data_IF_993450555584
#
_entry.id   IF_993450555584
#
_cell.length_a   1.000
_cell.length_b   1.000
_cell.length_c   1.000
_cell.angle_alpha   90.00
_cell.angle_beta   90.00
_cell.angle_gamma   90.00
#
_symmetry.space_group_name_H-M   'P 1'
#
loop_
_entity.id
_entity.type
_entity.pdbx_description
1 polymer ?
#
# COMPACT_ATOMS: atom_id res chain seq x y z
N UNK A 1 74.41 -12.44 -29.25
CA UNK A 1 75.22 -13.57 -29.93
C UNK A 1 73.87 -14.62 -30.10
N UNK A 2 73.19 -14.60 -31.15
CA UNK A 2 73.02 -14.78 -32.42
C UNK A 2 73.76 -16.08 -32.76
N UNK A 3 72.63 -17.23 -32.98
CA UNK A 3 72.72 -18.44 -33.41
C UNK A 3 70.32 -18.44 -33.46
N UNK A 4 70.65 -17.90 -35.31
CA UNK A 4 70.45 -18.77 -36.45
C UNK A 4 70.53 -20.10 -36.04
N UNK A 5 69.05 -20.72 -36.27
CA UNK A 5 69.20 -22.26 -36.93
C UNK A 5 67.60 -22.54 -37.82
N UNK A 6 67.03 -21.57 -39.04
CA UNK A 6 66.52 -22.32 -40.18
C UNK A 6 67.35 -23.60 -39.91
N UNK A 7 66.09 -24.18 -40.54
CA UNK A 7 66.09 -25.45 -41.39
C UNK A 7 64.36 -25.66 -41.92
N UNK A 8 64.33 -24.90 -42.44
CA UNK A 8 63.81 -26.18 -44.06
C UNK A 8 62.46 -27.22 -43.84
N UNK A 9 61.02 -27.22 -43.87
CA UNK A 9 60.43 -27.03 -45.13
C UNK A 9 59.80 -28.84 -45.24
N UNK A 10 59.47 -29.05 -46.23
CA UNK A 10 58.12 -29.58 -45.80
C UNK A 10 57.21 -30.74 -45.99
N UNK A 11 55.31 -30.87 -45.86
CA UNK A 11 54.93 -31.93 -46.45
C UNK A 11 54.56 -32.99 -45.69
N UNK A 12 53.24 -32.92 -45.10
CA UNK A 12 52.13 -34.03 -45.55
C UNK A 12 52.83 -35.53 -45.17
N UNK A 13 51.93 -35.96 -44.26
CA UNK A 13 51.25 -37.54 -44.79
C UNK A 13 50.10 -37.47 -43.51
N UNK A 14 48.85 -37.77 -43.53
CA UNK A 14 47.75 -38.45 -42.66
C UNK A 14 48.01 -39.11 -41.29
N UNK A 15 46.98 -38.75 -40.33
CA UNK A 15 46.11 -39.75 -39.84
C UNK A 15 45.25 -39.23 -38.73
N UNK A 16 44.04 -39.31 -38.90
CA UNK A 16 43.38 -39.35 -37.33
C UNK A 16 43.21 -38.94 -35.89
N UNK A 17 42.85 -37.63 -36.01
CA UNK A 17 42.29 -37.45 -34.96
C UNK A 17 40.68 -36.68 -34.70
N UNK A 18 39.99 -37.37 -34.45
CA UNK A 18 38.68 -37.20 -33.33
C UNK A 18 38.08 -36.13 -33.79
N UNK A 19 37.25 -36.12 -34.59
CA UNK A 19 35.47 -35.57 -33.96
C UNK A 19 35.31 -35.39 -32.53
N UNK A 20 35.63 -34.33 -32.15
CA UNK A 20 35.82 -34.00 -30.36
C UNK A 20 34.59 -33.18 -30.61
N UNK A 21 33.17 -33.93 -30.73
CA UNK A 21 32.04 -33.46 -30.23
C UNK A 21 32.00 -32.88 -29.13
N UNK A 22 31.71 -31.12 -28.93
CA UNK A 22 31.26 -30.53 -28.19
C UNK A 22 30.30 -30.00 -28.21
N UNK A 23 29.32 -31.74 -27.90
CA UNK A 23 27.89 -30.74 -27.66
C UNK A 23 28.04 -30.38 -26.13
N UNK A 24 28.07 -28.76 -26.51
CA UNK A 24 27.65 -28.30 -25.12
C UNK A 24 26.20 -28.82 -24.90
N UNK A 25 26.17 -28.38 -23.74
CA UNK A 25 24.89 -29.36 -23.46
C UNK A 25 23.81 -27.85 -24.19
N UNK A 26 23.49 -27.59 -25.09
CA UNK A 26 22.26 -26.90 -25.38
C UNK A 26 21.25 -26.93 -23.90
N UNK A 27 21.34 -26.23 -22.67
CA UNK A 27 20.30 -25.86 -21.84
C UNK A 27 19.59 -25.04 -22.91
N UNK A 28 18.85 -25.90 -23.87
CA UNK A 28 17.29 -25.85 -23.43
C UNK A 28 17.08 -25.67 -22.28
N UNK A 29 17.14 -25.04 -21.82
CA UNK A 29 16.67 -24.30 -20.22
C UNK A 29 15.15 -24.00 -21.16
N UNK A 30 14.20 -24.89 -21.60
CA UNK A 30 13.00 -24.77 -20.81
C UNK A 30 12.82 -23.74 -20.02
N UNK A 31 12.91 -22.65 -20.50
CA UNK A 31 12.04 -21.36 -19.46
C UNK A 31 10.74 -21.48 -19.45
N UNK A 32 10.29 -22.32 -18.76
CA UNK A 32 9.17 -22.76 -18.18
C UNK A 32 8.56 -21.64 -17.94
N UNK A 33 7.97 -20.91 -19.10
CA UNK A 33 7.24 -19.75 -18.75
C UNK A 33 6.40 -20.70 -17.65
N UNK A 34 6.48 -19.49 -16.37
CA UNK A 34 6.07 -19.35 -15.31
C UNK A 34 4.16 -19.17 -15.85
N UNK A 35 3.74 -20.63 -16.66
CA UNK A 35 2.20 -19.96 -16.52
C UNK A 35 1.66 -20.20 -15.32
N UNK A 36 1.50 -18.63 -15.07
CA UNK A 36 0.97 -18.17 -14.00
C UNK A 36 0.05 -18.96 -13.51
N UNK A 37 0.33 -20.04 -12.44
CA UNK A 37 -0.68 -20.78 -11.71
C UNK A 37 -1.64 -20.18 -11.02
N UNK A 38 -2.84 -20.74 -11.61
CA UNK A 38 -4.41 -20.06 -11.33
C UNK A 38 -4.40 -19.99 -9.72
N UNK A 39 -4.68 -19.31 -9.15
CA UNK A 39 -4.93 -19.47 -8.18
C UNK A 39 -5.56 -20.15 -7.19
N UNK A 40 -5.61 -20.88 -6.39
CA UNK A 40 -6.33 -22.11 -5.77
C UNK A 40 -7.31 -21.50 -4.96
N UNK A 41 -8.59 -22.21 -4.84
CA UNK A 41 -9.45 -21.38 -4.16
C UNK A 41 -8.85 -21.17 -2.94
N UNK A 42 -8.34 -21.30 -1.66
CA UNK A 42 -7.65 -20.99 -0.91
C UNK A 42 -6.95 -19.96 -1.02
N UNK A 43 -6.46 -20.21 -2.00
CA UNK A 43 -5.53 -18.85 -2.41
C UNK A 43 -6.72 -17.42 -2.76
N UNK A 44 -7.31 -18.05 -3.25
CA UNK A 44 -8.56 -16.91 -3.83
C UNK A 44 -9.24 -15.89 -2.35
N UNK A 45 -9.33 -16.87 -1.52
CA UNK A 45 -10.24 -16.87 -0.25
C UNK A 45 -9.39 -16.25 0.63
N UNK A 46 -8.15 -16.24 0.71
CA UNK A 46 -7.33 -15.29 0.95
C UNK A 46 -6.77 -13.67 0.84
N UNK A 47 -6.79 -13.82 -0.64
CA UNK A 47 -7.17 -12.35 -1.15
C UNK A 47 -8.74 -11.97 -0.95
N UNK A 48 -9.50 -12.41 -0.90
CA UNK A 48 -11.42 -12.01 -0.63
C UNK A 48 -10.87 -11.07 1.05
N UNK A 49 -10.44 -11.96 1.99
CA UNK A 49 -10.21 -11.30 3.24
C UNK A 49 -9.13 -10.34 3.26
N UNK A 50 -7.98 -10.97 2.56
CA UNK A 50 -7.29 -9.28 2.50
C UNK A 50 -7.99 -7.72 1.84
N UNK A 51 -8.86 -7.89 1.07
CA UNK A 51 -9.22 -7.16 0.42
C UNK A 51 -10.64 -6.24 1.19
N UNK A 52 -11.16 -7.59 1.90
CA UNK A 52 -12.40 -6.92 3.14
C UNK A 52 -11.76 -6.54 4.32
N UNK A 53 -10.30 -6.42 5.16
CA UNK A 53 -9.50 -6.13 6.06
C UNK A 53 -9.44 -4.97 5.74
N UNK A 54 -8.87 -4.48 3.95
CA UNK A 54 -8.33 -3.09 3.67
C UNK A 54 -9.56 -2.51 3.52
N UNK A 55 -10.57 -2.63 2.62
CA UNK A 55 -11.87 -1.68 2.38
C UNK A 55 -12.29 -1.40 4.18
N UNK A 56 -12.18 -2.22 5.44
CA UNK A 56 -13.22 -2.14 6.40
C UNK A 56 -11.67 -1.04 7.07
N UNK A 57 -10.50 -1.25 7.04
CA UNK A 57 -9.28 -0.10 7.58
C UNK A 57 -10.05 1.24 7.10
N UNK A 58 -10.42 1.51 6.00
CA UNK A 58 -10.67 2.55 5.16
C UNK A 58 -11.81 3.12 5.10
N UNK A 59 -12.66 2.44 5.54
CA UNK A 59 -14.10 3.09 5.70
C UNK A 59 -14.22 3.28 7.46
N UNK A 60 -13.32 2.23 8.63
CA UNK A 60 -13.25 2.71 9.93
C UNK A 60 -12.43 4.17 10.02
N UNK A 61 -11.33 4.75 8.80
CA UNK A 61 -10.42 5.56 9.05
C UNK A 61 -11.33 6.77 8.66
N UNK A 62 -12.81 6.85 7.91
CA UNK A 62 -13.34 7.75 7.44
C UNK A 62 -14.88 7.93 8.20
N UNK A 63 -15.07 7.22 9.16
CA UNK A 63 -16.35 6.79 10.22
C UNK A 63 -17.31 6.76 9.63
N UNK A 64 -17.27 5.50 8.52
CA UNK A 64 -18.15 5.10 7.73
C UNK A 64 -18.72 3.59 7.80
N UNK A 65 -20.07 3.25 7.81
CA UNK A 65 -20.40 1.99 7.64
C UNK A 65 -19.72 0.97 6.99
N UNK A 66 -19.30 -0.16 7.29
CA UNK A 66 -18.53 -1.05 7.03
C UNK A 66 -19.60 -2.39 5.87
N UNK A 67 -18.60 -2.45 4.84
CA UNK A 67 -19.93 -3.08 4.17
C UNK A 67 -19.83 -4.22 4.96
N UNK A 68 -21.28 -5.34 4.55
CA UNK A 68 -20.91 -6.16 5.14
C UNK A 68 -20.43 -7.60 4.47
N UNK A 69 -20.24 -8.89 5.14
CA UNK A 69 -19.59 -9.92 4.05
C UNK A 69 -20.02 -10.91 4.34
N UNK A 70 -20.68 -11.82 3.57
CA UNK A 70 -21.46 -12.83 3.63
C UNK A 70 -20.40 -14.24 3.46
N UNK A 71 -20.57 -15.02 5.18
CA UNK A 71 -20.11 -16.20 5.14
C UNK A 71 -20.53 -16.80 3.82
N UNK A 72 -21.24 -16.99 2.98
CA UNK A 72 -21.85 -18.00 1.64
C UNK A 72 -20.42 -17.45 0.51
N UNK A 73 -20.01 -16.50 0.67
CA UNK A 73 -18.54 -16.18 -0.27
C UNK A 73 -17.76 -17.09 -0.57
N UNK A 74 -17.45 -17.72 1.28
CA UNK A 74 -16.26 -18.28 1.61
C UNK A 74 -16.39 -20.07 1.37
N UNK A 75 -18.17 -20.48 1.57
CA UNK A 75 -18.22 -22.27 1.82
C UNK A 75 -18.80 -22.53 0.27
N UNK A 76 -18.63 -21.55 -1.07
CA UNK A 76 -19.40 -21.98 -2.10
C UNK A 76 -18.94 -22.99 -3.11
N UNK A 77 -18.87 -23.99 -3.45
CA UNK A 77 -17.50 -24.86 -4.41
C UNK A 77 -17.38 -24.01 -5.60
N UNK A 78 -18.19 -23.43 -6.35
CA UNK A 78 -17.59 -22.73 -7.53
C UNK A 78 -16.24 -21.69 -7.27
N UNK A 79 -16.04 -21.99 -7.94
CA UNK A 79 -14.31 -21.36 -8.41
C UNK A 79 -14.22 -20.04 -8.85
N UNK A 80 -15.16 -19.88 -10.05
CA UNK A 80 -15.97 -18.57 -10.86
C UNK A 80 -16.65 -18.00 -9.97
N UNK A 81 -16.87 -18.48 -9.02
CA UNK A 81 -17.61 -17.51 -8.01
C UNK A 81 -17.06 -16.65 -6.74
N UNK A 82 -15.78 -17.58 -6.28
CA UNK A 82 -14.36 -17.09 -5.56
C UNK A 82 -14.09 -15.96 -6.80
N UNK A 83 -13.80 -15.92 -7.60
CA UNK A 83 -12.76 -15.53 -8.56
C UNK A 83 -13.97 -13.91 -8.70
N UNK A 84 -15.13 -13.91 -9.02
CA UNK A 84 -15.80 -12.93 -8.62
C UNK A 84 -16.05 -12.07 -7.41
N UNK A 85 -16.12 -12.75 -6.88
CA UNK A 85 -16.42 -12.02 -4.90
C UNK A 85 -14.93 -11.35 -4.83
N UNK A 86 -13.62 -12.37 -5.42
CA UNK A 86 -12.11 -11.27 -5.05
C UNK A 86 -12.16 -10.30 -5.56
N UNK A 87 -12.73 -10.12 -6.81
CA UNK A 87 -12.75 -9.24 -7.79
C UNK A 87 -13.70 -7.67 -7.52
N UNK A 88 -15.19 -8.53 -6.78
CA UNK A 88 -15.57 -7.09 -5.96
C UNK A 88 -15.16 -6.74 -4.93
N UNK A 89 -14.48 -7.24 -3.99
CA UNK A 89 -14.03 -6.67 -2.89
C UNK A 89 -12.39 -6.17 -3.22
N UNK A 90 -11.15 -6.54 -4.49
CA UNK A 90 -10.89 -6.06 -4.67
C UNK A 90 -11.04 -4.19 -5.06
N UNK A 91 -12.25 -4.43 -6.07
CA UNK A 91 -12.42 -2.97 -6.55
C UNK A 91 -13.23 -1.91 -5.61
N UNK A 92 -14.15 -2.61 -4.61
CA UNK A 92 -14.35 -2.00 -2.62
C UNK A 92 -12.81 -1.07 -2.31
N UNK A 93 -11.88 -2.38 -2.06
CA UNK A 93 -10.71 -1.95 -1.51
C UNK A 93 -10.39 -0.80 -2.37
N UNK A 94 -9.68 -0.96 -3.65
CA UNK A 94 -9.43 0.61 -4.04
C UNK A 94 -10.53 1.63 -4.01
N UNK A 95 -11.72 1.53 -4.07
CA UNK A 95 -12.23 2.64 -3.74
C UNK A 95 -12.62 3.26 -2.68
N UNK A 96 -12.56 2.46 -1.42
CA UNK A 96 -11.94 2.81 -0.45
C UNK A 96 -11.01 3.78 -0.03
N UNK A 97 -9.81 3.17 -0.60
CA UNK A 97 -8.79 3.91 -0.35
C UNK A 97 -8.75 5.21 -1.59
N UNK A 98 -9.13 5.04 -2.31
CA UNK A 98 -9.11 6.26 -3.22
C UNK A 98 -10.11 7.62 -2.47
N UNK A 99 -11.49 6.77 -1.85
CA UNK A 99 -12.25 8.27 -1.08
C UNK A 99 -11.33 8.36 0.42
N UNK A 100 -11.07 7.73 0.78
CA UNK A 100 -9.67 8.01 2.36
C UNK A 100 -9.05 8.53 1.98
N UNK A 101 -8.26 8.45 0.99
CA UNK A 101 -7.21 9.20 0.18
C UNK A 101 -7.30 11.01 0.35
N UNK A 102 -8.68 11.80 -0.06
CA UNK A 102 -9.59 12.80 -0.34
C UNK A 102 -10.45 12.96 0.71
N UNK A 103 -9.98 13.36 2.16
CA UNK A 103 -10.87 13.84 3.13
C UNK A 103 -11.86 14.59 2.67
N UNK A 104 -13.23 15.32 3.19
CA UNK A 104 -13.66 16.50 3.40
C UNK A 104 -12.84 17.69 3.47
N UNK A 105 -13.05 18.72 2.56
CA UNK A 105 -12.47 20.01 3.50
C UNK A 105 -10.63 20.00 3.43
N UNK A 106 -9.97 19.04 2.50
CA UNK A 106 -8.26 19.25 2.78
C UNK A 106 -8.32 20.18 2.30
N UNK A 107 -8.49 21.06 2.00
CA UNK A 107 -7.65 22.19 1.60
C UNK A 107 -7.78 23.30 3.05
N UNK A 108 -8.91 23.29 3.22
CA UNK A 108 -8.97 23.87 5.03
C UNK A 108 -7.83 23.62 5.54
N UNK A 109 -8.22 21.76 6.18
CA UNK A 109 -7.36 21.00 7.23
C UNK A 109 -5.63 21.57 6.20
N UNK A 110 -5.38 21.28 5.55
CA UNK A 110 -3.52 22.02 4.80
C UNK A 110 -3.67 23.72 5.25
N UNK A 111 -4.70 24.17 4.75
CA UNK A 111 -4.24 25.89 5.43
C UNK A 111 -4.23 25.88 7.05
N UNK A 112 -4.63 25.11 8.04
CA UNK A 112 -5.03 25.22 9.35
C UNK A 112 -3.67 24.67 9.66
N UNK A 113 -3.17 23.73 8.86
CA UNK A 113 -1.87 22.54 9.41
C UNK A 113 -0.77 23.59 9.04
N UNK A 114 -0.80 24.48 7.89
CA UNK A 114 0.20 25.97 7.76
C UNK A 114 0.31 26.47 9.04
N UNK A 115 -0.56 27.00 9.77
CA UNK A 115 -0.29 27.65 10.72
C UNK A 115 0.07 27.24 12.42
N UNK A 116 -0.51 25.73 12.65
CA UNK A 116 -0.56 25.35 13.44
C UNK A 116 1.20 24.57 13.98
N UNK A 117 1.40 23.63 13.57
CA UNK A 117 2.29 22.82 13.76
C UNK A 117 2.77 21.78 12.61
N UNK A 118 4.26 21.41 13.21
CA UNK A 118 4.37 20.05 12.36
C UNK A 118 3.81 18.75 12.35
N UNK A 119 3.47 18.11 11.10
CA UNK A 119 2.42 16.68 11.59
C UNK A 119 2.99 15.48 12.74
N UNK A 120 4.42 15.80 12.96
CA UNK A 120 4.49 14.71 13.84
C UNK A 120 5.23 15.74 15.20
N UNK A 121 4.93 16.95 15.64
CA UNK A 121 4.92 17.27 17.10
C UNK A 121 4.21 17.38 18.19
N UNK A 122 5.18 16.63 18.78
CA UNK A 122 5.03 15.66 20.13
C UNK A 122 5.07 16.89 21.27
N UNK A 123 4.86 18.01 21.07
CA UNK A 123 5.09 18.75 22.24
C UNK A 123 3.72 19.22 23.04
N UNK A 124 3.31 18.73 24.33
CA UNK A 124 2.42 18.79 24.99
C UNK A 124 1.92 20.77 24.84
N UNK A 125 0.54 20.28 25.34
CA UNK A 125 -0.76 20.09 24.87
C UNK A 125 -1.38 19.45 23.59
N UNK A 126 -0.63 20.20 22.76
CA UNK A 126 -1.42 19.90 21.98
C UNK A 126 -0.46 18.94 20.26
N UNK A 127 -0.91 18.12 20.14
CA UNK A 127 -0.05 17.29 19.40
C UNK A 127 -0.44 17.25 17.61
N UNK A 128 0.33 17.01 16.76
CA UNK A 128 0.26 16.75 15.81
C UNK A 128 0.23 18.15 14.82
N UNK A 129 -0.21 17.61 13.28
CA UNK A 129 -0.17 18.89 12.56
C UNK A 129 -1.45 19.78 12.69
N UNK A 130 -2.45 19.50 13.29
CA UNK A 130 -3.72 19.92 13.72
C UNK A 130 -3.77 20.32 14.90
N UNK A 131 -2.68 20.83 15.46
CA UNK A 131 -2.77 20.41 17.25
C UNK A 131 -3.66 20.26 18.13
N UNK A 132 -3.77 18.78 17.86
CA UNK A 132 -5.26 18.20 18.68
C UNK A 132 -4.88 18.55 20.31
N UNK A 133 -5.72 18.40 21.11
CA UNK A 133 -5.54 18.06 22.75
C UNK A 133 -5.74 16.49 22.85
N UNK A 134 -5.66 16.30 23.98
CA UNK A 134 -6.14 14.28 23.66
C UNK A 134 -7.49 14.42 24.49
N UNK A 135 -8.44 15.25 24.77
CA UNK A 135 -9.76 15.20 24.32
C UNK A 135 -10.29 15.27 23.40
N UNK A 136 -10.15 16.15 22.56
CA UNK A 136 -10.63 16.05 21.16
C UNK A 136 -10.22 14.65 20.52
N UNK A 137 -8.46 14.29 21.07
CA UNK A 137 -7.78 12.74 20.50
C UNK A 137 -8.77 11.98 20.64
N UNK A 138 -9.41 11.68 22.07
CA UNK A 138 -10.45 10.50 22.52
C UNK A 138 -11.52 10.63 21.98
N UNK A 139 -12.17 11.98 21.77
CA UNK A 139 -13.40 11.79 20.81
C UNK A 139 -13.62 12.06 19.91
N UNK A 140 -12.72 12.21 19.31
CA UNK A 140 -12.98 11.72 17.61
C UNK A 140 -11.80 11.06 17.10
N UNK A 141 -10.59 10.86 17.74
CA UNK A 141 -9.34 9.83 17.23
C UNK A 141 -9.32 8.15 18.14
N UNK A 142 -10.49 7.94 19.11
CA UNK A 142 -10.10 7.27 20.18
C UNK A 142 -9.31 5.61 19.78
N UNK A 143 -9.91 5.47 18.62
CA UNK A 143 -9.20 4.01 18.14
C UNK A 143 -7.93 4.23 17.61
N UNK A 144 -7.44 5.17 17.25
CA UNK A 144 -5.81 5.71 16.62
C UNK A 144 -5.10 6.13 18.01
N UNK A 145 -5.66 6.97 18.94
CA UNK A 145 -5.01 6.98 20.12
C UNK A 145 -4.99 5.57 20.92
N UNK A 146 -5.69 4.87 21.28
CA UNK A 146 -5.68 3.33 21.94
C UNK A 146 -4.12 2.62 21.33
N UNK A 147 -4.25 2.48 19.81
CA UNK A 147 -3.40 1.57 18.57
C UNK A 147 -2.04 2.32 18.63
N UNK A 148 -1.78 3.89 18.38
CA UNK A 148 -0.80 4.76 18.22
C UNK A 148 -0.49 5.68 18.64
N UNK A 149 -1.39 5.77 20.25
CA UNK A 149 -0.29 6.93 20.93
C UNK A 149 -1.49 7.98 20.10
N UNK A 150 -0.72 9.69 20.75
CA UNK A 150 -0.82 11.12 20.30
C UNK A 150 -1.36 11.23 19.08
N UNK A 151 -1.30 11.96 18.53
CA UNK A 151 -1.75 12.59 16.80
C UNK A 151 -0.57 12.64 16.43
N UNK A 152 0.92 13.29 17.02
CA UNK A 152 2.40 13.22 16.13
C UNK A 152 2.29 11.45 15.62
N UNK A 153 2.09 10.58 16.07
CA UNK A 153 2.10 9.24 16.02
C UNK A 153 1.25 9.14 14.08
N UNK A 154 0.01 10.26 14.09
CA UNK A 154 -0.98 9.69 13.22
C UNK A 154 -0.56 9.91 11.77
N UNK A 155 -0.95 9.35 10.54
CA UNK A 155 -0.78 9.98 9.37
C UNK A 155 -1.34 11.21 9.12
N UNK A 156 -0.78 12.04 8.39
CA UNK A 156 -1.18 13.27 7.75
C UNK A 156 -2.83 13.10 7.77
N UNK A 157 -3.30 11.86 6.46
CA UNK A 157 -4.48 11.65 6.52
C UNK A 157 -5.22 11.26 7.46
N UNK A 158 -5.04 10.51 8.72
CA UNK A 158 -5.52 10.11 9.92
C UNK A 158 -5.80 11.72 10.65
N UNK A 159 -4.91 12.22 10.69
CA UNK A 159 -5.63 13.77 11.23
C UNK A 159 -6.60 14.12 10.82
N UNK A 160 -6.47 14.73 9.26
CA UNK A 160 -7.50 15.10 8.88
C UNK A 160 -8.86 14.24 8.61
N UNK A 161 -8.87 12.75 8.55
CA UNK A 161 -9.97 12.36 9.00
C UNK A 161 -10.48 12.60 10.48
N UNK A 162 -9.96 12.47 11.38
CA UNK A 162 -10.27 12.94 12.99
C UNK A 162 -10.93 14.43 12.88
N UNK A 163 -10.12 15.43 12.38
CA UNK A 163 -10.74 16.73 12.05
C UNK A 163 -11.46 16.60 11.81
N UNK A 164 -12.32 15.99 9.95
CA UNK A 164 -13.41 15.66 9.76
C UNK A 164 -14.40 15.15 10.49
N UNK A 165 -14.16 14.35 11.65
CA UNK A 165 -15.42 13.67 12.07
C UNK A 165 -15.90 14.54 13.02
N UNK A 166 -14.90 16.01 13.74
CA UNK A 166 -15.57 16.76 14.22
C UNK A 166 -16.11 17.77 13.62
N UNK A 167 -15.73 18.02 12.62
CA UNK A 167 -16.40 19.24 11.72
C UNK A 167 -17.87 18.10 11.09
N UNK A 168 -18.10 16.87 11.13
CA UNK A 168 -19.48 16.57 10.83
C UNK A 168 -20.35 16.50 12.08
N UNK A 169 -19.62 16.77 13.25
CA UNK A 169 -20.70 16.80 14.96
C UNK A 169 -20.90 18.06 15.22
N UNK A 170 -20.87 19.16 13.94
CA UNK A 170 -21.29 20.62 14.28
C UNK A 170 -20.15 21.24 14.89
N UNK A 171 -18.97 20.78 14.52
CA UNK A 171 -17.93 21.71 15.34
C UNK A 171 -17.47 22.47 14.29
N UNK A 172 -17.58 22.40 12.83
CA UNK A 172 -16.81 22.89 11.97
C UNK A 172 -15.52 22.89 11.98
N UNK A 173 -15.21 24.79 11.87
CA UNK A 173 -13.05 24.60 12.09
C UNK A 173 -12.84 25.39 13.59
N UNK A 174 -14.20 25.38 14.38
CA UNK A 174 -13.63 26.13 15.37
C UNK A 174 -13.05 25.90 16.27
N UNK A 175 -12.31 24.04 16.56
CA UNK A 175 -11.13 24.38 17.31
C UNK A 175 -10.21 24.63 16.77
N UNK A 176 -9.97 25.38 15.98
CA UNK A 176 -8.81 26.21 15.68
C UNK A 176 -9.42 27.70 15.02
N UNK A 177 -9.85 28.32 15.90
CA UNK A 177 -10.44 29.76 15.79
C UNK A 177 -9.65 30.67 14.93
N UNK A 178 -8.67 30.81 15.19
CA UNK A 178 -7.68 31.90 14.93
C UNK A 178 -6.95 31.61 13.44
N UNK A 179 -6.51 30.32 13.53
CA UNK A 179 -6.60 30.13 12.16
C UNK A 179 -7.18 29.42 10.88
N UNK A 180 -8.51 29.42 11.73
CA UNK A 180 -9.89 28.80 10.63
C UNK A 180 -10.34 30.35 9.79
N UNK A 181 -10.25 31.65 10.77
CA UNK A 181 -10.56 33.32 10.50
C UNK A 181 -9.14 33.27 8.98
N UNK A 182 -7.83 32.71 9.56
CA UNK A 182 -6.33 33.37 8.67
C UNK A 182 -6.85 32.44 7.48
N UNK A 183 -7.99 31.21 7.35
CA UNK A 183 -8.05 30.61 6.12
C UNK A 183 -9.20 31.14 5.78
N UNK A 184 -10.12 32.09 5.69
CA UNK A 184 -11.10 31.90 5.60
C UNK A 184 -12.60 31.18 5.86
N UNK A 185 -12.42 30.45 6.39
CA UNK A 185 -13.27 28.97 7.07
C UNK A 185 -14.27 28.99 8.10
N UNK A 186 -14.43 30.51 8.63
CA UNK A 186 -15.41 31.04 9.45
C UNK A 186 -15.25 32.58 9.88
#
# INVERSE_FOLDING_TARGET
MLRKLLRFLPALVLACTALLVLSGPHQAAARAKKVGAYPTDAGVVKQIHRFQRETWRWQSLMGVRRTPASRATVTDPSHTFKLWVRNLWHRRATQARHRAARPPHRAGWLCIHRFEGAWNDPAPPYYGGLQMDIGFQRTYGGDLLRRKGTANYWTPLEQMWVAERAHRTGRGYYPWPNTARSCGLI
#
